data_IF_224118773424
#
_entry.id   IF_224118773424
#
_cell.length_a   1.000
_cell.length_b   1.000
_cell.length_c   1.000
_cell.angle_alpha   90.00
_cell.angle_beta   90.00
_cell.angle_gamma   90.00
#
_symmetry.space_group_name_H-M   'P 1'
#
loop_
_entity.id
_entity.type
_entity.pdbx_description
1 polymer ?
#
# COMPACT_ATOMS: atom_id res chain seq x y z
N UNK A 1 24.09 -3.23 -8.51
CA UNK A 1 22.85 -3.46 -9.50
C UNK A 1 22.20 -2.73 -7.69
N UNK A 2 21.52 -1.14 -7.84
CA UNK A 2 20.95 -0.81 -6.38
C UNK A 2 19.70 -1.08 -6.91
N UNK A 3 19.53 -2.65 -5.79
CA UNK A 3 17.87 -2.85 -5.75
C UNK A 3 17.47 -1.98 -4.60
N UNK A 4 16.76 -0.63 -4.71
CA UNK A 4 16.23 0.14 -4.41
C UNK A 4 14.77 -0.09 -3.97
N UNK A 5 14.15 -1.78 -4.28
CA UNK A 5 12.92 -2.31 -4.95
C UNK A 5 12.79 -2.58 -3.00
N UNK A 6 11.47 -2.14 -2.45
CA UNK A 6 11.29 -2.66 -1.46
C UNK A 6 9.72 -3.70 -1.73
N UNK A 7 9.63 -4.24 -0.59
CA UNK A 7 8.46 -4.89 -0.10
C UNK A 7 7.21 -4.56 0.70
N UNK A 8 6.04 -4.48 0.14
CA UNK A 8 4.96 -4.25 0.95
C UNK A 8 4.23 -5.83 1.06
N UNK A 9 3.83 -5.47 2.75
CA UNK A 9 2.78 -7.13 3.04
C UNK A 9 1.95 -6.41 3.79
N UNK A 10 0.64 -6.42 3.13
CA UNK A 10 -0.67 -6.27 3.90
C UNK A 10 -1.38 -7.58 4.72
N UNK A 11 -1.73 -7.78 5.77
CA UNK A 11 -1.98 -8.46 6.64
C UNK A 11 -3.59 -8.23 6.84
N UNK A 12 -4.46 -8.88 6.46
CA UNK A 12 -5.78 -8.83 6.82
C UNK A 12 -6.18 -9.37 8.00
N UNK A 13 -7.44 -8.82 8.36
CA UNK A 13 -7.90 -9.74 10.14
C UNK A 13 -8.24 -11.01 9.71
N UNK A 14 -8.54 -11.37 8.47
CA UNK A 14 -8.62 -12.65 8.10
C UNK A 14 -7.79 -13.98 8.29
N UNK A 15 -6.60 -13.22 8.52
CA UNK A 15 -5.30 -13.82 8.48
C UNK A 15 -4.44 -13.93 6.95
N UNK A 16 -5.03 -13.64 5.78
CA UNK A 16 -4.84 -13.63 4.72
C UNK A 16 -3.74 -12.49 4.10
N UNK A 17 -2.88 -12.57 3.96
CA UNK A 17 -1.74 -11.79 2.98
C UNK A 17 -1.70 -11.57 2.18
N UNK A 18 -1.84 -9.98 1.26
CA UNK A 18 -1.10 -9.28 0.00
C UNK A 18 0.02 -9.05 -0.19
N UNK A 19 0.95 -9.18 -1.22
CA UNK A 19 2.49 -8.82 -1.11
C UNK A 19 2.70 -8.00 -2.81
N UNK A 20 3.08 -7.28 -2.95
CA UNK A 20 3.52 -5.94 -2.92
C UNK A 20 4.87 -6.08 -3.38
N UNK A 21 5.71 -6.59 -4.85
CA UNK A 21 6.92 -7.04 -4.61
C UNK A 21 7.36 -5.63 -5.64
N UNK A 22 8.76 -5.43 -5.43
CA UNK A 22 9.23 -4.47 -6.73
C UNK A 22 8.91 -3.13 -6.59
N UNK A 23 8.48 -2.52 -5.38
CA UNK A 23 8.24 -0.93 -5.34
C UNK A 23 9.24 -0.16 -5.45
N UNK A 24 9.47 0.67 -6.08
CA UNK A 24 10.60 1.83 -6.24
C UNK A 24 10.25 2.59 -5.05
N UNK A 25 10.94 3.62 -4.37
CA UNK A 25 11.09 3.99 -3.56
C UNK A 25 9.70 5.53 -3.22
N UNK A 26 9.66 5.53 -4.69
CA UNK A 26 8.55 6.97 -4.73
C UNK A 26 6.96 6.18 -4.83
N UNK A 27 6.73 4.83 -5.18
CA UNK A 27 5.82 4.54 -4.81
C UNK A 27 5.62 3.62 -3.37
N UNK A 28 6.56 3.70 -2.72
CA UNK A 28 6.24 3.34 -0.83
C UNK A 28 6.03 5.08 -0.37
N UNK A 29 6.83 6.04 -0.88
CA UNK A 29 6.13 7.02 -0.53
C UNK A 29 4.87 8.03 -0.26
N UNK A 30 4.31 7.40 -2.00
CA UNK A 30 3.21 7.77 -2.27
C UNK A 30 1.96 6.66 -0.98
N UNK A 31 2.21 5.75 -0.78
CA UNK A 31 1.30 4.72 -0.21
C UNK A 31 1.46 5.04 1.12
N UNK A 32 2.79 5.76 1.80
CA UNK A 32 3.14 5.98 3.05
C UNK A 32 2.15 7.26 2.92
N UNK A 33 2.03 8.29 2.21
CA UNK A 33 1.40 9.52 2.33
C UNK A 33 0.01 9.66 2.45
N UNK A 34 -1.02 7.63 1.90
CA UNK A 34 -1.87 8.12 1.81
C UNK A 34 -2.83 7.51 3.21
N UNK A 35 -1.64 6.55 3.54
CA UNK A 35 -2.03 5.93 5.10
C UNK A 35 -1.60 6.75 6.39
N UNK A 36 -1.12 7.67 6.47
CA UNK A 36 -0.74 8.49 7.30
C UNK A 36 -1.57 9.49 7.56
N UNK A 37 -2.93 9.89 6.64
CA UNK A 37 -3.91 10.63 7.01
C UNK A 37 -5.24 10.10 7.88
N UNK A 38 -4.75 8.25 7.63
CA UNK A 38 -5.92 7.64 8.91
C UNK A 38 -7.35 7.10 8.43
N UNK A 39 -7.80 8.22 7.02
CA UNK A 39 -8.96 7.89 6.76
C UNK A 39 -8.41 7.06 4.77
N UNK A 40 -8.17 6.08 5.35
CA UNK A 40 -7.84 4.91 4.07
C UNK A 40 -8.87 3.96 3.62
N UNK A 41 -9.48 3.58 2.22
CA UNK A 41 -10.03 3.05 2.00
C UNK A 41 -9.45 1.88 1.04
N UNK A 42 -9.76 0.71 1.20
CA UNK A 42 -9.06 -0.63 0.03
C UNK A 42 -10.89 -0.52 -0.67
N UNK A 43 -10.40 -0.44 -2.03
CA UNK A 43 -11.31 -0.83 -3.04
C UNK A 43 -10.64 -2.25 -3.65
N UNK A 44 -12.09 -3.09 -3.13
CA UNK A 44 -11.41 -4.41 -3.68
C UNK A 44 -11.62 -4.68 -5.53
N UNK A 45 -12.07 -3.67 -5.97
CA UNK A 45 -12.77 -4.13 -7.41
C UNK A 45 -12.05 -3.76 -8.14
N UNK A 46 -11.14 -2.24 -7.48
CA UNK A 46 -9.94 -1.85 -8.35
C UNK A 46 -8.67 -2.08 -7.66
N UNK A 47 -8.65 -3.03 -6.81
CA UNK A 47 -7.40 -3.08 -5.81
C UNK A 47 -6.54 -1.58 -5.75
N UNK A 48 -7.15 -0.47 -5.03
CA UNK A 48 -6.57 0.70 -4.99
C UNK A 48 -6.63 0.86 -3.44
N UNK A 49 -5.70 1.57 -3.15
CA UNK A 49 -5.55 2.15 -1.63
C UNK A 49 -5.47 3.80 -1.66
N UNK A 50 -6.34 4.04 -1.39
CA UNK A 50 -6.97 5.75 -1.36
C UNK A 50 -7.31 6.50 -0.32
N UNK A 51 -7.07 7.77 0.13
CA UNK A 51 -7.92 8.34 0.90
C UNK A 51 -9.36 8.64 0.68
N UNK A 52 -10.21 8.02 1.77
CA UNK A 52 -11.30 9.23 1.78
C UNK A 52 -11.45 10.59 2.12
N UNK A 53 -11.74 11.79 1.83
CA UNK A 53 -11.84 12.78 1.99
C UNK A 53 -13.21 13.12 3.49
N UNK A 54 -12.94 13.69 4.33
CA UNK A 54 -14.30 13.34 5.23
C UNK A 54 -15.50 14.09 4.31
#
# INVERSE_FOLDING_TARGET
>A
MNSNEGKIIFIFEDGSDEKLDGLEVKEFTAMTAVLEKGETMFDDDDKTLYNVMP
#
